data_IF_133432620996
#
_entry.id   IF_133432620996
#
_cell.length_a   1.000
_cell.length_b   1.000
_cell.length_c   1.000
_cell.angle_alpha   90.00
_cell.angle_beta   90.00
_cell.angle_gamma   90.00
#
_symmetry.space_group_name_H-M   'P 1'
#
loop_
_entity.id
_entity.type
_entity.pdbx_description
1 polymer ?
#
# COMPACT_ATOMS: atom_id res chain seq x y z
N UNK A 1 -15.95 25.73 -33.24
CA UNK A 1 -14.58 26.26 -32.35
C UNK A 1 -14.01 26.02 -30.99
N UNK A 2 -14.94 27.63 -30.58
CA UNK A 2 -14.92 27.46 -29.29
C UNK A 2 -15.24 26.50 -28.08
N UNK A 3 -16.42 25.81 -29.09
CA UNK A 3 -17.29 25.36 -28.05
C UNK A 3 -16.64 23.72 -27.92
N UNK A 4 -15.72 23.28 -29.08
CA UNK A 4 -15.09 22.08 -29.67
C UNK A 4 -13.92 22.34 -28.80
N UNK A 5 -13.03 23.23 -28.63
CA UNK A 5 -12.00 23.75 -27.96
C UNK A 5 -12.45 23.74 -26.12
N UNK A 6 -13.68 23.70 -26.08
CA UNK A 6 -14.16 22.98 -24.54
C UNK A 6 -14.15 21.95 -24.21
N UNK A 7 -15.05 21.70 -25.08
CA UNK A 7 -14.89 20.04 -24.80
C UNK A 7 -13.96 19.16 -25.01
N UNK A 8 -13.01 19.63 -25.95
CA UNK A 8 -11.15 18.79 -25.43
C UNK A 8 -10.80 18.99 -24.16
N UNK A 9 -10.59 20.56 -23.89
CA UNK A 9 -10.04 20.61 -22.57
C UNK A 9 -10.97 20.28 -20.77
N UNK A 10 -11.95 19.90 -21.27
CA UNK A 10 -12.83 18.90 -20.20
C UNK A 10 -12.41 17.26 -20.12
N UNK A 11 -12.27 16.81 -21.44
CA UNK A 11 -11.85 15.59 -21.71
C UNK A 11 -10.53 15.42 -21.42
N UNK A 12 -9.49 16.06 -21.40
CA UNK A 12 -7.83 16.18 -20.75
C UNK A 12 -8.31 16.47 -19.27
N UNK A 13 -8.72 17.22 -18.95
CA UNK A 13 -8.97 17.52 -17.60
C UNK A 13 -9.44 16.37 -16.61
N UNK A 14 -10.51 15.24 -17.11
CA UNK A 14 -10.96 13.91 -16.56
C UNK A 14 -10.27 12.65 -16.30
N UNK A 15 -9.26 12.61 -17.97
CA UNK A 15 -8.07 12.00 -17.84
C UNK A 15 -6.81 12.14 -16.83
N UNK A 16 -6.72 13.08 -16.63
CA UNK A 16 -5.38 13.56 -15.74
C UNK A 16 -5.61 13.73 -14.42
N UNK A 17 -6.91 13.73 -13.94
CA UNK A 17 -7.47 13.80 -12.36
C UNK A 17 -8.36 12.21 -12.39
N UNK A 18 -8.15 11.72 -12.65
CA UNK A 18 -8.83 10.03 -12.44
C UNK A 18 -8.07 9.36 -11.91
N UNK A 19 -6.19 9.27 -11.87
CA UNK A 19 -5.30 8.91 -10.54
C UNK A 19 -5.78 9.01 -9.24
N UNK A 20 -5.90 7.85 -8.77
CA UNK A 20 -6.36 7.56 -7.27
C UNK A 20 -4.69 7.58 -6.92
N UNK A 21 -4.69 8.48 -5.61
CA UNK A 21 -3.75 8.51 -4.64
C UNK A 21 -3.52 7.37 -3.81
N UNK A 22 -2.22 6.64 -4.02
CA UNK A 22 -2.10 5.54 -2.55
C UNK A 22 -0.69 6.17 -2.14
N UNK A 23 -0.49 5.54 -0.86
CA UNK A 23 0.41 5.94 0.17
C UNK A 23 2.09 5.74 -0.74
N UNK A 24 1.98 5.43 -1.98
CA UNK A 24 3.22 5.71 -2.88
C UNK A 24 2.95 6.38 -3.88
N UNK A 25 2.22 7.32 -4.25
CA UNK A 25 1.46 8.07 -4.98
C UNK A 25 0.49 8.46 -5.83
N UNK A 26 0.54 8.88 -7.04
CA UNK A 26 -0.42 7.96 -8.10
C UNK A 26 0.13 7.25 -8.84
N UNK A 27 -0.52 5.95 -8.32
CA UNK A 27 -0.26 4.74 -9.05
C UNK A 27 -1.85 3.60 -9.42
N UNK A 28 -1.68 3.10 -10.41
CA UNK A 28 -3.18 2.04 -10.73
C UNK A 28 -2.58 1.13 -9.93
N UNK A 29 -1.42 0.53 -9.28
CA UNK A 29 -1.37 -0.36 -8.36
C UNK A 29 -2.39 -0.15 -6.89
N UNK A 30 -3.10 -0.96 -6.27
CA UNK A 30 -3.57 -1.00 -4.73
C UNK A 30 -2.46 -1.56 -4.13
N UNK A 31 -1.79 -2.18 -4.32
CA UNK A 31 -0.72 -2.93 -3.66
C UNK A 31 0.54 -2.64 -3.75
N UNK A 32 1.33 -2.81 -3.14
CA UNK A 32 3.46 -2.31 -3.16
C UNK A 32 3.94 -3.51 -4.67
N UNK A 33 4.86 -3.01 -5.38
CA UNK A 33 5.23 -3.89 -5.73
C UNK A 33 6.16 -5.20 -4.77
N UNK A 34 5.82 -6.46 -5.06
CA UNK A 34 6.69 -7.45 -4.08
C UNK A 34 8.08 -7.27 -5.22
N UNK A 35 9.00 -7.55 -4.33
CA UNK A 35 10.34 -8.26 -4.96
C UNK A 35 10.37 -9.52 -4.91
N UNK A 36 10.50 -10.45 -6.12
CA UNK A 36 10.14 -11.86 -6.32
C UNK A 36 11.50 -12.10 -6.76
N UNK A 37 12.68 -13.41 -5.90
CA UNK A 37 13.35 -13.47 -6.34
C UNK A 37 14.51 -14.96 -5.45
N UNK A 38 15.28 -15.56 -6.41
CA UNK A 38 15.57 -17.02 -5.83
C UNK A 38 17.74 -16.07 -5.17
N UNK A 39 17.57 -17.06 -3.90
CA UNK A 39 19.14 -16.53 -3.25
C UNK A 39 20.49 -17.82 -3.90
N UNK A 40 21.42 -17.04 -3.49
CA UNK A 40 22.75 -18.22 -4.13
C UNK A 40 22.57 -19.72 -3.55
N UNK A 41 21.41 -19.82 -2.70
CA UNK A 41 21.34 -21.36 -2.43
C UNK A 41 19.85 -22.32 -3.39
N UNK A 42 19.45 -20.89 -3.85
CA UNK A 42 18.36 -21.29 -4.63
C UNK A 42 17.03 -21.52 -4.00
N UNK A 43 16.96 -20.88 -2.95
CA UNK A 43 15.68 -20.54 -1.87
C UNK A 43 14.81 -19.55 -2.75
N UNK A 44 13.43 -19.79 -2.79
CA UNK A 44 12.82 -18.48 -3.31
C UNK A 44 12.64 -17.37 -1.84
N UNK A 45 12.32 -16.73 -2.53
CA UNK A 45 11.85 -14.95 -1.48
C UNK A 45 11.19 -14.20 -2.18
N UNK A 46 10.28 -13.74 -1.44
CA UNK A 46 9.06 -12.29 -1.63
C UNK A 46 9.21 -11.24 -0.19
N UNK A 47 9.95 -10.03 -1.09
CA UNK A 47 9.57 -9.40 0.08
C UNK A 47 8.67 -7.95 -0.52
N UNK A 48 7.52 -7.98 0.25
CA UNK A 48 6.83 -6.86 -0.65
C UNK A 48 6.94 -6.13 0.34
N UNK A 49 6.63 -4.77 0.19
CA UNK A 49 6.70 -3.46 1.05
C UNK A 49 5.51 -3.15 2.18
N UNK A 50 6.46 -2.75 3.51
CA UNK A 50 5.96 -2.99 4.77
C UNK A 50 4.65 -2.27 5.07
N UNK A 51 4.28 -1.46 4.12
CA UNK A 51 3.30 -0.10 4.06
C UNK A 51 1.82 -0.17 3.70
N UNK A 52 1.34 -1.30 2.98
CA UNK A 52 0.41 -1.78 2.49
C UNK A 52 0.08 -2.78 2.85
N UNK A 53 0.15 -3.36 3.70
CA UNK A 53 -0.41 -4.93 4.36
C UNK A 53 -0.23 -4.65 5.49
N UNK A 54 -0.74 -4.64 6.36
CA UNK A 54 -0.84 -5.21 8.48
C UNK A 54 -0.46 -6.53 8.41
N UNK A 55 0.90 -6.42 8.40
CA UNK A 55 1.62 -7.51 9.22
C UNK A 55 1.06 -8.21 10.32
N UNK A 56 1.15 -9.41 10.34
CA UNK A 56 0.56 -10.09 11.74
C UNK A 56 1.89 -9.50 13.35
N UNK A 57 3.15 -9.42 12.55
CA UNK A 57 4.08 -8.66 13.33
C UNK A 57 3.17 -7.47 13.58
N UNK A 58 2.85 -6.81 13.06
CA UNK A 58 2.26 -4.98 13.42
C UNK A 58 0.90 -5.01 14.17
N UNK A 59 0.01 -5.88 13.88
CA UNK A 59 -1.05 -6.59 14.29
C UNK A 59 -1.19 -6.72 16.14
N UNK A 60 0.28 -7.56 16.26
CA UNK A 60 1.36 -8.24 17.56
C UNK A 60 1.18 -7.17 18.54
N UNK A 61 2.06 -6.01 18.17
CA UNK A 61 2.85 -4.56 18.46
C UNK A 61 1.38 -3.72 19.04
N UNK A 62 0.46 -3.64 17.82
CA UNK A 62 -0.51 -2.67 18.33
C UNK A 62 -1.29 -3.30 19.55
N UNK A 63 -1.24 -4.41 19.15
CA UNK A 63 -2.37 -5.30 20.37
C UNK A 63 -1.47 -4.84 21.59
N UNK A 64 -0.55 -5.61 21.85
CA UNK A 64 0.38 -5.29 23.10
C UNK A 64 0.18 -3.97 23.67
N UNK A 65 0.46 -2.52 22.69
CA UNK A 65 0.53 -1.64 22.93
C UNK A 65 -0.99 -1.08 23.49
N UNK A 66 -1.77 -2.22 23.57
CA UNK A 66 -3.39 -1.81 23.57
C UNK A 66 -3.74 -2.28 24.86
N UNK A 67 -3.17 -3.27 25.40
CA UNK A 67 -3.32 -4.11 26.40
C UNK A 67 -2.58 -3.46 27.94
N UNK A 68 -2.83 -3.31 29.16
CA UNK A 68 -2.31 -3.23 30.36
C UNK A 68 -1.17 -4.74 30.45
N UNK A 69 -0.36 -4.23 30.93
CA UNK A 69 0.60 -5.52 31.50
C UNK A 69 -0.05 -6.14 32.44
N UNK A 70 -0.21 -7.46 32.04
CA UNK A 70 -0.89 -8.40 32.70
C UNK A 70 -0.53 -8.49 34.52
N UNK A 71 -1.46 -7.60 35.08
CA UNK A 71 -1.16 -7.41 36.24
C UNK A 71 -1.01 -8.69 37.33
N UNK A 72 -0.96 -10.15 36.56
CA UNK A 72 -0.58 -11.20 37.52
C UNK A 72 0.41 -11.92 36.84
N UNK A 73 1.26 -12.46 37.27
CA UNK A 73 1.97 -14.19 37.00
C UNK A 73 0.86 -14.98 37.41
N UNK A 74 0.28 -15.31 36.07
CA UNK A 74 -0.49 -17.07 36.85
C UNK A 74 0.92 -17.68 36.52
N UNK A 75 1.15 -18.31 37.65
CA UNK A 75 1.92 -19.85 37.72
C UNK A 75 1.56 -21.04 37.10
#
# INVERSE_FOLDING_TARGET
MKTTLLLSALFISIFFLSGCVNKHGISAKYYSDCKEYYDLQGYYHKECGDDDVVTYKAMKELIKKKQPEPTSNVW
#
